data_IF_873807781739
#
_entry.id   IF_873807781739
#
_cell.length_a   1.000
_cell.length_b   1.000
_cell.length_c   1.000
_cell.angle_alpha   90.00
_cell.angle_beta   90.00
_cell.angle_gamma   90.00
#
_symmetry.space_group_name_H-M   'P 1'
#
loop_
_entity.id
_entity.type
_entity.pdbx_description
1 polymer ?
#
# COMPACT_ATOMS: atom_id res chain seq x y z
N UNK A 1 9.46 -9.96 -6.97
CA UNK A 1 9.81 -8.79 -6.05
C UNK A 1 8.43 -9.54 -4.50
N UNK A 2 8.47 -9.37 -3.96
CA UNK A 2 7.17 -9.47 -2.50
C UNK A 2 6.68 -8.09 -2.66
N UNK A 3 5.59 -8.27 -1.50
CA UNK A 3 4.58 -7.24 -0.92
C UNK A 3 5.46 -5.65 -0.28
N UNK A 4 6.36 -6.61 0.35
CA UNK A 4 6.76 -5.55 1.04
C UNK A 4 7.99 -4.46 0.24
N UNK A 5 8.51 -5.71 -0.68
CA UNK A 5 9.07 -4.18 -1.59
C UNK A 5 8.28 -3.59 -2.37
N UNK A 6 6.79 -4.03 -2.77
CA UNK A 6 6.65 -2.89 -3.35
C UNK A 6 5.82 -2.15 -2.51
N UNK A 7 5.57 -2.39 -1.59
CA UNK A 7 5.20 -1.38 -0.49
C UNK A 7 5.97 -0.10 0.01
N UNK A 8 7.35 -0.23 0.06
CA UNK A 8 8.32 -0.02 -0.11
C UNK A 8 8.62 1.31 -1.05
N UNK A 9 8.85 0.52 -2.53
CA UNK A 9 8.87 1.61 -3.58
C UNK A 9 7.32 2.33 -3.80
N UNK A 10 6.10 2.08 -3.10
CA UNK A 10 5.07 3.01 -3.21
C UNK A 10 4.92 4.05 -2.52
N UNK A 11 6.40 3.48 -0.88
CA UNK A 11 5.89 4.82 -0.16
C UNK A 11 7.09 5.76 -0.02
N UNK A 12 8.54 5.35 -0.40
CA UNK A 12 9.66 5.41 -0.26
C UNK A 12 10.40 6.06 -1.24
N UNK A 13 9.95 5.85 -2.90
CA UNK A 13 10.18 6.42 -3.69
C UNK A 13 10.55 7.57 -3.82
N UNK A 14 11.58 8.14 -4.49
CA UNK A 14 10.67 9.37 -4.85
C UNK A 14 9.96 9.88 -6.05
N UNK A 15 9.73 8.90 -6.88
CA UNK A 15 9.07 9.11 -8.40
C UNK A 15 7.97 8.50 -8.13
N UNK A 16 7.50 8.04 -6.82
CA UNK A 16 5.59 7.14 -6.27
C UNK A 16 4.84 8.42 -6.24
N UNK A 17 3.78 8.19 -6.53
CA UNK A 17 2.73 9.30 -6.50
C UNK A 17 2.08 9.03 -5.41
N UNK A 18 2.53 8.03 -4.19
CA UNK A 18 2.37 7.87 -2.98
C UNK A 18 3.32 8.33 -1.88
N UNK A 19 4.39 9.28 -2.23
CA UNK A 19 5.70 9.65 -1.16
C UNK A 19 5.27 9.99 0.04
N UNK A 20 5.41 8.62 1.16
CA UNK A 20 4.79 9.36 2.48
C UNK A 20 5.15 10.36 2.94
N UNK A 21 6.78 11.53 2.41
CA UNK A 21 6.78 12.56 3.32
C UNK A 21 5.31 13.73 2.48
N UNK A 22 4.38 13.53 1.48
CA UNK A 22 3.76 14.73 1.15
C UNK A 22 2.31 13.59 1.28
N UNK A 23 2.42 12.59 1.75
CA UNK A 23 0.83 12.03 1.86
C UNK A 23 1.07 11.21 3.57
N UNK A 24 -0.23 11.37 4.07
CA UNK A 24 -0.15 10.61 5.52
C UNK A 24 -0.79 8.75 4.41
N UNK A 25 0.12 8.20 4.93
CA UNK A 25 0.30 6.28 4.32
C UNK A 25 0.24 5.15 5.60
N UNK A 26 -0.98 4.62 5.36
CA UNK A 26 -1.46 3.77 6.48
C UNK A 26 -1.20 2.59 6.11
N UNK A 27 -0.26 1.51 6.41
CA UNK A 27 -0.48 -0.15 5.49
C UNK A 27 -1.26 -0.72 6.72
N UNK A 28 -2.50 -1.69 5.45
CA UNK A 28 -3.35 -2.89 6.19
C UNK A 28 -4.25 -2.13 6.84
N UNK A 29 -5.36 -0.78 6.75
CA UNK A 29 -6.31 -0.97 7.48
C UNK A 29 -7.45 -1.52 7.10
N UNK A 30 -7.67 -2.15 8.53
CA UNK A 30 -9.10 -2.55 9.05
C UNK A 30 -9.54 -2.12 9.81
N UNK A 31 -10.87 -2.53 9.70
CA UNK A 31 -11.60 -2.23 11.09
C UNK A 31 -11.19 -0.36 11.87
N UNK A 32 -12.85 0.09 12.28
CA UNK A 32 -12.91 1.29 13.03
C UNK A 32 -13.05 2.70 12.04
N UNK A 33 -13.25 2.59 10.60
CA UNK A 33 -13.20 3.48 10.12
C UNK A 33 -14.84 3.14 8.92
N UNK A 34 -15.18 2.28 9.31
CA UNK A 34 -16.29 1.77 8.74
C UNK A 34 -15.86 1.18 6.90
N UNK A 35 -14.66 1.01 6.68
CA UNK A 35 -13.80 0.08 5.83
C UNK A 35 -15.29 -1.24 5.89
N UNK A 36 -15.46 -2.23 4.72
CA UNK A 36 -16.14 -3.23 4.75
C UNK A 36 -14.78 -4.29 4.07
N UNK A 37 -13.57 -3.94 3.90
CA UNK A 37 -12.42 -4.65 3.81
C UNK A 37 -11.16 -4.38 4.10
N UNK A 38 -10.29 -5.17 4.16
CA UNK A 38 -8.96 -4.76 4.60
C UNK A 38 -8.26 -3.85 3.40
N UNK A 39 -7.74 -2.68 3.93
CA UNK A 39 -7.04 -2.06 2.48
C UNK A 39 -5.13 -2.33 2.72
N UNK A 40 -4.63 -2.80 1.87
CA UNK A 40 -3.00 -3.15 1.51
C UNK A 40 -2.50 -1.96 2.11
N UNK A 41 -2.82 -0.77 1.85
CA UNK A 41 -2.60 0.63 2.01
C UNK A 41 -3.78 1.91 1.39
N UNK A 42 -3.70 2.49 2.31
CA UNK A 42 -4.34 3.58 2.70
C UNK A 42 -3.59 5.11 2.39
N UNK A 43 -3.39 6.17 0.86
CA UNK A 43 -2.84 6.79 1.04
C UNK A 43 -4.38 8.43 1.11
N UNK A 44 -3.66 9.57 2.13
CA UNK A 44 -4.04 10.34 2.18
C UNK A 44 -3.71 11.68 1.99
N UNK A 45 -4.10 12.56 1.19
CA UNK A 45 -3.83 13.68 1.02
C UNK A 45 -3.70 15.00 2.22
N UNK A 46 -2.71 15.46 2.91
CA UNK A 46 -3.00 16.04 4.11
C UNK A 46 -3.36 17.28 4.03
N UNK A 47 -3.76 17.74 2.54
CA UNK A 47 -4.18 19.03 2.46
C UNK A 47 -5.79 18.75 2.32
N UNK A 48 -6.13 17.96 1.65
CA UNK A 48 -7.72 17.69 1.08
C UNK A 48 -8.54 16.75 1.68
N UNK A 49 -7.81 16.04 3.07
CA UNK A 49 -8.24 14.77 3.32
C UNK A 49 -8.67 13.70 2.46
N UNK A 50 -8.75 13.25 1.35
CA UNK A 50 -9.13 12.77 0.30
C UNK A 50 -8.31 11.18 0.39
N UNK A 51 -8.90 10.43 0.28
CA UNK A 51 -8.24 8.63 0.50
C UNK A 51 -7.94 8.43 -1.09
N UNK A 52 -6.78 7.67 -1.00
CA UNK A 52 -6.95 6.52 -2.24
C UNK A 52 -6.69 5.61 -1.56
N UNK A 53 -7.53 3.82 -1.98
CA UNK A 53 -6.81 2.92 -1.92
C UNK A 53 -5.57 2.23 -2.90
N UNK A 54 -4.75 1.59 -2.60
CA UNK A 54 -4.12 1.34 -3.27
C UNK A 54 -3.69 -0.52 -2.65
N UNK A 55 -4.32 -1.65 -3.70
CA UNK A 55 -4.44 -2.68 -3.53
C UNK A 55 -2.55 -3.69 -3.81
N UNK A 56 -2.01 -4.63 -3.26
CA UNK A 56 -1.07 -4.87 -3.92
C UNK A 56 -0.77 -6.49 -4.12
N UNK A 57 -1.07 -6.58 -5.56
CA UNK A 57 -0.74 -8.10 -5.87
C UNK A 57 0.72 -8.38 -6.48
N UNK A 58 1.16 -9.33 -6.01
CA UNK A 58 2.45 -9.80 -6.41
C UNK A 58 2.40 -11.63 -7.27
N UNK A 59 1.22 -11.62 -7.11
CA UNK A 59 0.94 -12.71 -8.32
C UNK A 59 0.16 -13.00 -8.87
N UNK A 60 -0.11 -14.03 -10.08
CA UNK A 60 -1.36 -13.41 -10.92
C UNK A 60 -2.45 -14.51 -10.31
N UNK A 61 -2.04 -15.59 -9.68
CA UNK A 61 -2.89 -15.94 -8.35
C UNK A 61 -3.72 -15.16 -7.60
N UNK A 62 -3.47 -14.20 -6.92
CA UNK A 62 -3.63 -13.03 -6.57
C UNK A 62 -4.41 -11.81 -6.93
N UNK A 63 -4.17 -11.65 -8.64
CA UNK A 63 -5.33 -11.11 -9.07
C UNK A 63 -6.43 -11.73 -8.98
N UNK A 64 -6.75 -13.28 -9.46
CA UNK A 64 -7.48 -13.89 -9.92
C UNK A 64 -8.43 -14.06 -8.76
N UNK A 65 -8.20 -14.17 -7.84
CA UNK A 65 -8.86 -14.31 -6.37
C UNK A 65 -9.59 -13.16 -5.84
N UNK A 66 -9.09 -12.20 -6.50
CA UNK A 66 -9.48 -11.05 -6.42
C UNK A 66 -11.02 -10.89 -6.88
N UNK A 67 -11.05 -11.32 -7.69
CA UNK A 67 -12.46 -10.83 -9.04
C UNK A 67 -13.32 -11.50 -8.28
N UNK A 68 -12.63 -12.90 -7.36
CA UNK A 68 -14.03 -13.75 -6.77
C UNK A 68 -14.36 -13.26 -5.27
N UNK A 69 -13.98 -12.40 -4.64
CA UNK A 69 -14.38 -11.75 -3.59
C UNK A 69 -15.36 -10.73 -4.04
N UNK A 70 -16.63 -11.41 -3.00
CA UNK A 70 -17.94 -10.42 -3.25
C UNK A 70 -17.70 -9.22 -2.95
N UNK A 71 -16.71 -8.54 -2.34
CA UNK A 71 -16.49 -6.83 -1.70
C UNK A 71 -15.94 -6.11 -2.95
N UNK A 72 -17.16 -5.55 -3.48
CA UNK A 72 -16.52 -4.64 -4.21
C UNK A 72 -15.35 -3.18 -3.81
N UNK A 73 -14.21 -3.22 -4.36
CA UNK A 73 -13.22 -1.67 -3.41
C UNK A 73 -14.19 -0.68 -4.06
N UNK A 74 -15.40 -0.40 -3.63
CA UNK A 74 -16.02 0.55 -3.35
C UNK A 74 -16.25 1.06 -2.01
N UNK A 75 -15.42 2.02 -1.38
CA UNK A 75 -15.92 2.75 -0.82
C UNK A 75 -16.13 4.33 -0.92
N UNK A 76 -17.21 4.36 -0.03
CA UNK A 76 -17.34 6.19 -0.03
C UNK A 76 -16.41 6.74 0.43
N UNK A 77 -15.47 6.54 1.13
CA UNK A 77 -14.00 7.21 1.56
C UNK A 77 -13.04 7.34 0.77
N UNK A 78 -13.25 6.43 -0.51
CA UNK A 78 -12.46 6.13 -1.59
C UNK A 78 -12.66 6.72 -2.33
N UNK A 79 -11.93 8.24 -2.95
CA UNK A 79 -11.74 8.37 -4.58
C UNK A 79 -11.39 7.84 -5.63
N UNK A 80 -10.07 7.29 -5.30
CA UNK A 80 -9.50 6.41 -6.69
C UNK A 80 -8.88 5.00 -6.13
N UNK A 81 -9.00 4.23 -6.94
CA UNK A 81 -8.66 2.92 -6.18
C UNK A 81 -7.18 2.35 -7.46
N UNK A 82 -6.22 2.01 -6.29
CA UNK A 82 -5.02 1.55 -7.76
C UNK A 82 -4.54 0.06 -7.70
N UNK A 83 -4.55 -0.48 -8.43
CA UNK A 83 -3.74 -2.29 -7.98
C UNK A 83 -2.23 -1.67 -8.49
N UNK A 84 -1.24 -2.31 -7.27
CA UNK A 84 0.40 -1.99 -7.46
C UNK A 84 1.17 -3.47 -7.38
N UNK A 85 1.73 -3.51 -8.28
CA UNK A 85 2.70 -4.38 -8.15
C UNK A 85 4.39 -4.35 -9.20
N UNK A 86 5.03 -5.64 -9.07
CA UNK A 86 5.62 -5.76 -10.29
C UNK A 86 5.78 -6.00 -11.64
N UNK A 87 6.12 -5.28 -12.78
CA UNK A 87 6.50 -4.78 -13.83
C UNK A 87 5.93 -5.93 -14.80
N UNK A 88 6.24 -6.65 -14.20
CA UNK A 88 6.03 -8.72 -15.18
C UNK A 88 4.30 -8.82 -14.98
N UNK A 89 3.57 -8.49 -13.89
CA UNK A 89 2.22 -8.49 -13.74
C UNK A 89 1.47 -7.45 -14.46
N UNK A 90 2.20 -6.72 -15.71
CA UNK A 90 1.27 -5.54 -16.08
C UNK A 90 0.42 -5.87 -16.37
N UNK A 91 0.50 -6.68 -17.94
CA UNK A 91 -0.74 -7.79 -18.35
C UNK A 91 -1.83 -8.18 -18.29
N UNK A 92 -1.28 -8.70 -16.86
CA UNK A 92 -2.54 -8.96 -15.89
C UNK A 92 -3.19 -8.43 -15.42
N UNK A 93 -2.58 -7.33 -14.61
CA UNK A 93 -3.58 -6.36 -14.38
C UNK A 93 -4.36 -5.65 -14.96
N UNK A 94 -3.85 -5.34 -16.67
CA UNK A 94 -4.83 -5.19 -17.80
C UNK A 94 -6.39 -6.04 -17.76
N UNK A 95 -5.94 -7.44 -17.90
CA UNK A 95 -6.62 -8.42 -17.83
C UNK A 95 -7.43 -8.45 -16.35
N UNK A 96 -7.24 -8.28 -15.00
CA UNK A 96 -8.22 -8.97 -14.31
C UNK A 96 -8.88 -7.83 -13.36
N UNK A 97 -7.36 -6.48 -13.07
CA UNK A 97 -7.85 -5.63 -12.40
C UNK A 97 -9.25 -4.87 -12.85
N UNK A 98 -10.25 -3.70 -12.20
CA UNK A 98 -11.29 -3.51 -12.10
C UNK A 98 -10.99 -2.54 -13.55
N UNK A 99 -11.95 -1.97 -14.40
CA UNK A 99 -11.63 -0.64 -15.55
C UNK A 99 -11.42 0.39 -15.17
N UNK A 100 -12.16 0.49 -14.08
CA UNK A 100 -12.38 2.00 -12.95
C UNK A 100 -11.02 1.97 -12.08
N UNK A 101 -9.98 1.10 -12.21
CA UNK A 101 -8.88 1.14 -10.93
C UNK A 101 -7.66 0.99 -12.07
N UNK A 102 -6.67 2.52 -11.27
CA UNK A 102 -5.83 2.50 -11.65
C UNK A 102 -4.36 1.34 -11.25
N UNK A 103 -3.48 1.63 -12.15
CA UNK A 103 -2.55 0.23 -12.19
C UNK A 103 -1.06 1.20 -11.90
N UNK A 104 0.06 0.46 -11.37
CA UNK A 104 1.16 1.33 -10.95
C UNK A 104 1.53 -0.28 -10.76
N UNK A 105 3.06 -0.08 -11.93
CA UNK A 105 3.98 -0.92 -12.04
C UNK A 105 5.25 -0.71 -11.28
N UNK A 106 6.11 -1.70 -10.56
CA UNK A 106 7.06 -1.25 -9.90
C UNK A 106 8.24 -2.09 -10.13
N UNK A 107 9.36 -1.06 -10.84
CA UNK A 107 10.83 -2.17 -11.13
C UNK A 107 11.89 -1.13 -10.24
N UNK A 108 12.63 -2.87 -10.23
CA UNK A 108 13.98 -3.00 -9.33
C UNK A 108 14.97 -2.91 -10.33
N UNK A 109 16.01 -1.60 -10.49
CA UNK A 109 16.93 -1.82 -11.17
C UNK A 109 18.34 -1.55 -9.40
N UNK A 110 19.59 -2.12 -10.17
CA UNK A 110 20.72 -1.77 -9.51
C UNK A 110 21.51 -0.97 -9.76
N UNK A 111 21.62 0.47 -8.66
CA UNK A 111 22.52 1.41 -9.05
C UNK A 111 23.26 1.60 -8.12
N UNK A 112 24.57 1.62 -8.79
CA UNK A 112 25.90 1.81 -7.80
C UNK A 112 26.16 0.35 -6.84
N UNK A 113 25.30 -0.89 -7.17
CA UNK A 113 25.07 -1.21 -6.33
C UNK A 113 24.09 -2.03 -4.85
N UNK A 114 23.55 -0.78 -5.28
CA UNK A 114 22.31 -0.57 -4.46
C UNK A 114 20.75 -0.85 -5.28
N UNK A 115 19.68 -1.67 -4.71
CA UNK A 115 18.64 -1.47 -5.43
C UNK A 115 17.62 -0.34 -5.16
N UNK A 116 17.69 0.04 -6.30
CA UNK A 116 16.46 1.13 -6.47
C UNK A 116 14.94 0.95 -6.83
N UNK A 117 13.78 1.44 -6.40
CA UNK A 117 12.95 1.22 -7.25
C UNK A 117 12.07 2.31 -8.05
N UNK A 118 11.11 1.80 -9.01
CA UNK A 118 10.79 2.77 -9.85
C UNK A 118 9.24 2.62 -9.66
N UNK A 119 8.15 3.60 -9.71
CA UNK A 119 6.89 3.41 -9.84
C UNK A 119 6.24 4.05 -10.69
N UNK A 120 5.75 3.30 -11.66
CA UNK A 120 5.04 4.02 -13.17
C UNK A 120 3.23 3.64 -13.03
N UNK A 121 2.81 4.73 -13.21
CA UNK A 121 1.18 4.75 -13.02
C UNK A 121 1.24 4.11 -15.07
N UNK A 122 0.47 3.02 -15.15
CA UNK A 122 0.35 2.57 -16.09
C UNK A 122 -1.29 2.89 -16.93
N UNK A 123 -2.04 3.27 -15.78
CA UNK A 123 -3.31 3.55 -16.08
C UNK A 123 -3.88 4.53 -14.89
N UNK A 124 -4.34 5.70 -15.46
CA UNK A 124 -5.21 6.47 -14.27
C UNK A 124 -6.09 5.88 -13.73
N UNK A 125 -6.40 5.74 -12.50
CA UNK A 125 -7.55 5.71 -11.89
C UNK A 125 -8.84 6.47 -12.06
N UNK A 126 -9.91 5.92 -11.91
CA UNK A 126 -11.58 6.66 -12.21
C UNK A 126 -11.66 7.41 -11.05
N UNK A 127 -11.86 8.68 -11.17
CA UNK A 127 -12.23 9.10 -9.79
C UNK A 127 -13.97 8.59 -9.33
N UNK A 128 -14.05 8.24 -8.54
CA UNK A 128 -15.06 8.25 -7.54
C UNK A 128 -16.07 9.40 -7.12
N UNK A 129 -17.05 10.01 -7.77
CA UNK A 129 -17.49 11.48 -7.81
C UNK A 129 -18.50 11.40 -6.40
N UNK A 130 -18.96 10.61 -5.95
CA UNK A 130 -19.22 10.01 -4.52
C UNK A 130 -18.84 9.88 -3.20
N UNK A 131 -17.46 9.97 -3.26
CA UNK A 131 -16.37 10.08 -2.50
C UNK A 131 -16.65 11.32 -1.00
N UNK A 132 -16.46 10.98 0.24
CA UNK A 132 -16.51 12.04 1.31
C UNK A 132 -15.25 11.76 1.46
N UNK A 133 -14.60 13.18 1.96
CA UNK A 133 -13.38 13.27 2.88
C UNK A 133 -13.32 12.80 3.99
N UNK A 134 -12.15 12.24 4.49
CA UNK A 134 -11.90 12.05 5.75
C UNK A 134 -12.09 13.12 7.10
N UNK A 135 -12.79 12.98 8.02
CA UNK A 135 -13.08 14.01 8.84
C UNK A 135 -11.38 14.31 9.52
N UNK A 136 -11.14 15.17 10.59
CA UNK A 136 -9.64 15.66 11.19
C UNK A 136 -9.69 14.41 12.69
N UNK A 137 -11.04 14.21 13.01
CA UNK A 137 -11.20 12.78 14.01
C UNK A 137 -10.89 11.63 13.09
N UNK A 138 -10.76 10.92 12.13
CA UNK A 138 -10.66 10.22 11.42
C UNK A 138 -9.11 10.01 11.25
N UNK A 139 -8.53 11.18 10.74
CA UNK A 139 -6.86 11.32 10.39
C UNK A 139 -6.59 10.83 11.71
N UNK A 140 -6.67 11.42 13.06
CA UNK A 140 -6.09 11.21 14.06
C UNK A 140 -6.31 9.79 14.23
N UNK A 141 -7.39 8.96 14.50
CA UNK A 141 -7.48 7.09 14.55
C UNK A 141 -6.07 7.06 13.39
N UNK A 142 -6.31 7.07 12.42
CA UNK A 142 -5.39 6.72 11.28
C UNK A 142 -4.20 7.16 11.47
N UNK A 143 -3.42 8.10 12.06
CA UNK A 143 -2.52 8.31 12.02
C UNK A 143 -1.68 8.11 13.59
N UNK A 144 -2.41 7.40 14.64
CA UNK A 144 -2.38 6.74 15.89
C UNK A 144 -2.26 4.74 15.54
N UNK A 145 -3.08 4.68 14.51
CA UNK A 145 -3.08 3.12 14.13
C UNK A 145 -1.68 2.90 12.94
N UNK A 146 -1.04 3.69 12.51
CA UNK A 146 -0.17 3.98 12.02
C UNK A 146 1.09 3.80 13.18
N UNK A 147 1.18 4.59 13.97
CA UNK A 147 2.24 4.23 14.92
C UNK A 147 2.24 3.26 15.83
N UNK A 148 0.86 3.21 16.18
CA UNK A 148 0.90 1.56 17.07
C UNK A 148 1.64 0.48 16.43
N UNK A 149 1.58 0.59 14.39
CA UNK A 149 1.95 -0.37 13.67
C UNK A 149 3.66 -0.30 13.82
N UNK A 150 4.28 0.69 13.88
CA UNK A 150 5.20 0.90 13.58
C UNK A 150 5.56 0.80 15.19
N UNK A 151 5.59 1.13 15.96
CA UNK A 151 5.93 0.66 17.38
C UNK A 151 6.03 -1.06 17.84
N UNK A 152 4.71 -1.91 17.02
CA UNK A 152 4.39 -3.14 17.14
C UNK A 152 6.19 -3.79 16.48
N UNK A 153 6.30 -3.29 15.08
CA UNK A 153 7.32 -3.95 14.14
C UNK A 153 8.68 -3.12 15.05
N UNK A 154 8.70 -2.33 15.01
CA UNK A 154 10.05 -1.73 15.60
C UNK A 154 10.20 -2.67 16.91
N UNK A 155 9.37 -2.95 18.18
CA UNK A 155 9.41 -4.07 19.07
C UNK A 155 10.07 -5.46 18.42
N UNK A 156 9.68 -5.77 17.66
CA UNK A 156 9.48 -7.32 16.74
C UNK A 156 10.99 -7.35 16.37
N UNK A 157 11.20 -6.37 16.08
CA UNK A 157 12.99 -6.37 15.19
C UNK A 157 14.09 -6.16 16.51
N UNK A 158 13.25 -5.34 17.18
CA UNK A 158 14.23 -5.01 18.86
C UNK A 158 14.58 -6.36 19.32
N UNK A 159 13.55 -7.43 19.89
CA UNK A 159 13.93 -8.47 19.93
C UNK A 159 14.26 -9.51 19.46
N UNK A 160 13.95 -9.27 17.95
CA UNK A 160 14.91 -10.50 17.09
C UNK A 160 16.95 -9.94 17.24
N UNK A 161 16.91 -8.50 17.08
CA UNK A 161 18.67 -8.52 17.10
C UNK A 161 19.08 -9.28 18.45
N UNK A 162 18.28 -9.12 19.52
CA UNK A 162 18.59 -9.49 20.96
C UNK A 162 18.78 -11.07 21.17
N UNK A 163 18.27 -11.56 20.61
CA UNK A 163 17.97 -12.85 20.67
C UNK A 163 19.33 -13.64 19.47
N UNK A 164 19.39 -13.10 18.73
CA UNK A 164 20.44 -13.54 18.01
C UNK A 164 21.91 -13.02 18.30
N UNK A 165 22.18 -12.76 19.70
CA UNK A 165 23.16 -11.92 19.97
C UNK A 165 23.22 -13.30 21.35
N UNK A 166 21.99 -13.69 21.72
CA UNK A 166 22.70 -14.85 22.69
C UNK A 166 23.05 -16.15 22.35
N UNK A 167 23.25 -16.20 20.82
CA UNK A 167 23.43 -17.40 20.60
C UNK A 167 24.84 -17.58 20.11
N UNK A 168 25.17 -16.21 19.77
CA UNK A 168 26.81 -15.95 19.46
C UNK A 168 27.69 -16.01 20.81
N UNK A 169 27.26 -16.25 21.94
CA UNK A 169 28.43 -15.97 23.45
C UNK A 169 28.10 -17.48 24.20
N UNK A 170 27.88 -18.65 23.80
CA UNK A 170 28.25 -19.87 23.77
C UNK A 170 28.61 -21.61 22.92
N UNK A 171 29.60 -20.69 22.60
CA UNK A 171 30.27 -21.44 21.18
C UNK A 171 31.42 -20.99 21.87
#
# INVERSE_FOLDING_TARGET
MTADEVQYALTYSQNSPFYFRSHYVVPNVHYGLGFNHELDLLVISPVTFIGTEVEIKVSKGDLKRDLEKKHHHFDFRIRQLYFAGPRTLEGAFHEYAPKEAGIITVIPQVVCGSTRYYCSIRRNAKVNKSFIPFKPKEIEQLLRLGNMRYWSLFGKQFKRKNNGKNDQTNS
#
